data_IF_833696003069
#
_entry.id   IF_833696003069
#
_cell.length_a   1.000
_cell.length_b   1.000
_cell.length_c   1.000
_cell.angle_alpha   90.00
_cell.angle_beta   90.00
_cell.angle_gamma   90.00
#
_symmetry.space_group_name_H-M   'P 1'
#
loop_
_entity.id
_entity.type
_entity.pdbx_description
1 polymer ?
#
# COMPACT_ATOMS: atom_id res chain seq x y z
N UNK A 1 -1.13 22.94 -5.09
CA UNK A 1 -2.66 22.20 -4.62
C UNK A 1 -2.38 21.11 -4.02
N UNK A 2 -3.84 20.31 -3.89
CA UNK A 2 -3.44 18.66 -3.42
C UNK A 2 -3.40 18.30 -5.06
N UNK A 3 -3.11 16.58 -4.70
CA UNK A 3 -2.77 16.31 -6.20
C UNK A 3 -3.34 14.53 -5.59
N UNK A 4 -4.27 14.29 -6.71
CA UNK A 4 -4.85 13.04 -6.38
C UNK A 4 -3.90 11.87 -7.87
N UNK A 5 -3.40 10.86 -6.73
CA UNK A 5 -2.55 9.79 -7.41
C UNK A 5 -3.51 8.46 -7.07
N UNK A 6 -4.43 7.92 -8.48
CA UNK A 6 -5.16 7.38 -8.41
C UNK A 6 -4.75 6.07 -9.27
N UNK A 7 -4.23 4.84 -8.42
CA UNK A 7 -3.80 3.53 -8.81
C UNK A 7 -5.05 3.03 -9.39
N UNK A 8 -4.95 2.53 -10.79
CA UNK A 8 -5.47 2.22 -11.94
C UNK A 8 -4.83 1.31 -12.94
N UNK A 9 -4.20 0.43 -11.94
CA UNK A 9 -4.25 -1.05 -12.45
C UNK A 9 -5.37 -2.35 -12.47
N UNK A 10 -6.63 -2.18 -12.81
CA UNK A 10 -7.68 -2.99 -12.55
C UNK A 10 -7.64 -4.58 -13.02
N UNK A 11 -8.59 -5.27 -12.18
CA UNK A 11 -9.50 -4.68 -11.14
C UNK A 11 -9.13 -4.68 -9.79
N UNK A 12 -8.00 -5.22 -9.88
CA UNK A 12 -7.25 -5.06 -8.07
C UNK A 12 -6.07 -4.05 -7.88
N UNK A 13 -5.97 -3.84 -8.42
CA UNK A 13 -4.41 -2.81 -8.21
C UNK A 13 -3.20 -3.81 -8.41
N UNK A 14 -3.21 -4.52 -8.97
CA UNK A 14 -2.16 -5.85 -8.58
C UNK A 14 -0.67 -5.29 -9.24
N UNK A 15 0.18 -5.08 -8.09
CA UNK A 15 1.42 -4.84 -8.58
C UNK A 15 1.90 -5.44 -9.21
N UNK A 16 3.03 -4.92 -10.25
CA UNK A 16 3.97 -4.97 -10.96
C UNK A 16 5.34 -4.26 -11.02
N UNK A 17 6.77 -4.60 -11.66
CA UNK A 17 7.58 -3.95 -11.42
C UNK A 17 7.44 -2.67 -12.16
N UNK A 18 6.82 -2.80 -13.28
CA UNK A 18 6.26 -1.27 -13.98
C UNK A 18 5.64 -0.17 -12.89
N UNK A 19 4.33 -0.81 -12.66
CA UNK A 19 4.21 -0.19 -11.71
C UNK A 19 4.53 0.34 -10.75
N UNK A 20 5.19 -0.02 -10.05
CA UNK A 20 5.79 0.39 -8.69
C UNK A 20 7.25 1.44 -8.87
N UNK A 21 7.96 1.14 -10.10
CA UNK A 21 8.70 1.75 -11.02
C UNK A 21 8.20 3.56 -11.14
N UNK A 22 7.12 3.43 -11.82
CA UNK A 22 6.12 4.26 -11.97
C UNK A 22 5.71 4.92 -11.04
N UNK A 23 5.54 4.12 -10.16
CA UNK A 23 5.13 5.00 -8.62
C UNK A 23 5.94 5.96 -8.04
N UNK A 24 7.42 5.07 -8.15
CA UNK A 24 8.60 5.92 -7.51
C UNK A 24 8.83 7.37 -8.17
N UNK A 25 9.06 7.31 -10.00
CA UNK A 25 8.60 8.44 -10.43
C UNK A 25 8.12 9.64 -10.37
N UNK A 26 6.61 8.82 -10.39
CA UNK A 26 5.25 10.09 -10.29
C UNK A 26 6.11 10.51 -9.18
N UNK A 27 6.08 9.81 -7.38
CA UNK A 27 6.12 10.42 -6.18
C UNK A 27 7.50 11.45 -6.24
N UNK A 28 8.87 10.84 -6.70
CA UNK A 28 9.51 11.90 -6.86
C UNK A 28 9.24 13.05 -8.21
N UNK A 29 8.95 12.96 -8.65
CA UNK A 29 8.18 14.35 -9.97
C UNK A 29 7.24 15.06 -9.02
N UNK A 30 6.49 14.36 -8.05
CA UNK A 30 5.27 15.55 -7.67
C UNK A 30 6.24 15.94 -5.94
N UNK A 31 6.71 15.14 -5.31
CA UNK A 31 7.98 15.67 -4.03
C UNK A 31 8.91 17.09 -4.62
N UNK A 32 9.41 17.00 -6.07
CA UNK A 32 9.75 18.34 -6.69
C UNK A 32 8.98 19.39 -6.81
N UNK A 33 8.25 19.01 -7.06
CA UNK A 33 7.15 20.38 -8.05
C UNK A 33 6.60 21.17 -6.76
N UNK A 34 6.91 22.23 -6.72
CA UNK A 34 6.63 23.29 -5.45
C UNK A 34 5.48 23.58 -5.02
N UNK A 35 4.55 23.42 -6.91
CA UNK A 35 2.78 23.74 -6.95
C UNK A 35 2.26 22.95 -6.08
N UNK A 36 2.58 21.26 -5.64
CA UNK A 36 1.74 20.09 -4.83
C UNK A 36 1.93 20.68 -3.13
N UNK A 37 1.32 20.62 -2.73
CA UNK A 37 1.16 20.58 -1.21
C UNK A 37 0.92 19.51 -0.49
N UNK A 38 0.01 18.30 -1.02
CA UNK A 38 -0.09 17.16 -0.77
C UNK A 38 -0.92 15.91 -1.65
N UNK A 39 -0.30 14.91 -1.38
CA UNK A 39 -0.85 13.66 -2.49
C UNK A 39 -1.92 13.21 -1.52
N UNK A 40 -2.96 12.52 -2.25
CA UNK A 40 -3.65 11.69 -2.16
C UNK A 40 -4.27 10.42 -2.79
N UNK A 41 -3.35 9.76 -2.01
CA UNK A 41 -3.66 7.89 -3.20
C UNK A 41 -5.17 7.23 -2.77
N UNK A 42 -5.49 7.28 -3.90
CA UNK A 42 -6.75 6.23 -4.12
C UNK A 42 -6.90 5.34 -5.22
N UNK A 43 -7.93 4.70 -5.45
CA UNK A 43 -8.27 3.74 -6.53
C UNK A 43 -10.09 3.72 -6.70
N UNK A 44 -10.06 3.52 -8.38
CA UNK A 44 -11.01 3.54 -8.98
C UNK A 44 -12.03 2.32 -8.30
N UNK A 45 -11.45 1.42 -8.09
CA UNK A 45 -12.05 -0.06 -8.04
C UNK A 45 -12.46 -0.22 -6.21
N UNK A 46 -13.04 -1.57 -6.53
CA UNK A 46 -13.44 -2.11 -4.82
C UNK A 46 -12.84 -2.05 -3.89
N UNK A 47 -10.98 -2.50 -4.52
CA UNK A 47 -9.98 -2.62 -3.73
C UNK A 47 -8.95 -1.38 -4.01
N UNK A 48 -8.23 -1.23 -2.54
CA UNK A 48 -7.06 -0.28 -2.77
C UNK A 48 -6.01 -1.21 -3.54
N UNK A 49 -5.85 -2.34 -2.82
CA UNK A 49 -4.49 -2.96 -3.85
C UNK A 49 -4.47 -4.48 -3.48
N UNK A 50 -4.29 -5.25 -4.12
CA UNK A 50 -4.31 -6.83 -3.79
C UNK A 50 -3.03 -7.56 -3.47
N UNK A 51 -2.04 -6.57 -3.71
CA UNK A 51 -0.20 -7.16 -3.52
C UNK A 51 -0.24 -7.92 -4.96
N UNK A 52 0.93 -8.58 -5.06
CA UNK A 52 1.61 -9.17 -6.12
C UNK A 52 0.36 -10.43 -6.89
N UNK A 53 -0.02 -10.34 -8.09
CA UNK A 53 -0.28 -11.85 -9.06
C UNK A 53 0.80 -12.86 -8.88
N UNK A 54 0.57 -13.70 -7.80
CA UNK A 54 1.04 -14.70 -7.49
C UNK A 54 1.48 -15.56 -8.16
N UNK A 55 0.04 -16.03 -9.21
CA UNK A 55 -0.05 -17.04 -10.00
C UNK A 55 1.13 -16.80 -11.05
N UNK A 56 1.11 -15.10 -11.05
CA UNK A 56 2.70 -14.68 -12.39
C UNK A 56 3.63 -14.90 -12.00
N UNK A 57 3.97 -14.49 -10.63
CA UNK A 57 5.30 -14.31 -9.78
C UNK A 57 5.56 -14.96 -9.81
N UNK A 58 5.14 -16.48 -9.66
CA UNK A 58 5.92 -18.10 -9.92
C UNK A 58 6.07 -18.51 -11.14
N UNK A 59 6.18 -17.53 -12.45
CA UNK A 59 6.65 -17.96 -13.80
C UNK A 59 8.06 -17.00 -14.10
N UNK A 60 7.98 -16.30 -12.82
CA UNK A 60 9.19 -14.84 -13.49
C UNK A 60 10.85 -15.82 -12.71
N UNK A 61 11.36 -15.29 -14.38
CA UNK A 61 12.75 -15.59 -14.35
C UNK A 61 13.65 -14.53 -13.24
N UNK A 62 14.80 -14.96 -12.93
CA UNK A 62 15.58 -14.42 -11.81
C UNK A 62 15.37 -12.74 -12.29
N UNK A 63 15.83 -12.24 -13.55
CA UNK A 63 15.43 -11.02 -13.75
C UNK A 63 14.15 -10.07 -13.39
N UNK A 64 13.11 -10.94 -13.86
CA UNK A 64 11.70 -10.38 -13.29
C UNK A 64 11.54 -10.37 -11.96
N UNK A 65 12.36 -11.55 -10.81
CA UNK A 65 12.11 -11.67 -9.67
C UNK A 65 13.15 -10.33 -9.40
N UNK A 66 14.02 -9.96 -9.45
CA UNK A 66 14.98 -8.87 -9.23
C UNK A 66 14.71 -7.71 -9.23
N UNK A 67 13.61 -7.40 -10.49
CA UNK A 67 13.21 -6.20 -11.40
C UNK A 67 11.96 -5.69 -10.13
N UNK A 68 11.02 -7.15 -9.73
CA UNK A 68 9.62 -6.75 -8.67
C UNK A 68 10.39 -6.56 -7.30
N UNK A 69 11.24 -7.13 -6.45
CA UNK A 69 11.86 -7.16 -5.25
C UNK A 69 12.54 -5.42 -5.04
N UNK A 70 12.99 -5.11 -6.21
CA UNK A 70 13.66 -3.72 -6.53
C UNK A 70 12.38 -2.54 -6.24
N UNK A 71 11.41 -3.12 -7.32
CA UNK A 71 10.41 -2.26 -7.40
C UNK A 71 9.59 -2.05 -6.30
N UNK A 72 9.19 -3.32 -5.11
CA UNK A 72 9.05 -3.02 -4.16
C UNK A 72 9.58 -2.22 -3.27
N UNK A 73 11.25 -2.19 -2.89
CA UNK A 73 11.82 -1.82 -2.27
C UNK A 73 11.58 0.01 -2.68
N UNK A 74 11.99 0.29 -4.14
CA UNK A 74 12.12 1.65 -4.46
C UNK A 74 10.71 2.14 -4.26
N UNK A 75 9.28 1.80 -4.35
CA UNK A 75 8.46 2.42 -4.65
C UNK A 75 7.53 3.06 -3.58
N UNK A 76 7.76 1.92 -2.74
CA UNK A 76 7.66 1.87 -1.34
C UNK A 76 7.91 2.67 -0.53
N UNK A 77 9.59 3.15 -0.43
CA UNK A 77 10.44 3.52 0.09
C UNK A 77 10.30 5.05 -0.35
N UNK A 78 9.96 5.50 -1.82
CA UNK A 78 9.58 6.71 -2.32
C UNK A 78 8.35 7.55 -2.01
N UNK A 79 7.35 6.71 -1.25
CA UNK A 79 6.17 6.49 -0.57
C UNK A 79 6.47 7.11 0.76
N UNK A 80 7.13 6.53 1.49
CA UNK A 80 7.49 6.79 2.53
C UNK A 80 8.37 7.81 3.29
N UNK A 81 9.21 8.41 2.21
CA UNK A 81 10.25 9.04 2.32
C UNK A 81 9.62 10.45 1.88
N UNK A 82 8.41 10.26 1.36
CA UNK A 82 8.06 11.67 -0.01
C UNK A 82 8.23 12.70 1.33
N UNK A 83 8.43 14.20 1.38
CA UNK A 83 8.57 15.13 2.01
C UNK A 83 7.39 16.03 2.11
N UNK A 84 6.06 15.52 1.67
CA UNK A 84 4.98 15.62 1.71
C UNK A 84 3.34 14.86 2.20
N UNK A 85 2.73 15.56 2.63
CA UNK A 85 1.90 14.88 3.52
C UNK A 85 1.11 13.87 2.57
N UNK A 86 0.94 12.90 2.57
CA UNK A 86 0.47 11.02 1.49
C UNK A 86 -0.91 11.29 2.62
N UNK A 87 -2.05 11.26 2.05
CA UNK A 87 -2.84 10.61 2.43
C UNK A 87 -3.51 9.53 1.52
N UNK A 88 -4.07 8.48 2.76
CA UNK A 88 -4.57 7.13 1.67
C UNK A 88 -5.87 7.04 1.91
N UNK A 89 -6.50 6.89 0.53
CA UNK A 89 -8.08 7.03 0.43
C UNK A 89 -8.53 5.65 0.27
N UNK A 90 -9.03 4.84 1.36
CA UNK A 90 -8.63 3.59 1.46
C UNK A 90 -10.47 2.74 1.21
N UNK A 91 -10.80 2.54 -0.10
CA UNK A 91 -12.21 2.30 -0.29
C UNK A 91 -12.80 1.13 -0.10
N UNK A 92 -11.47 0.32 0.13
CA UNK A 92 -11.96 -1.32 0.21
C UNK A 92 -10.41 -2.08 0.40
N UNK A 93 -10.13 -3.23 -0.06
CA UNK A 93 -9.40 -4.17 0.66
C UNK A 93 -7.70 -3.75 0.30
N UNK A 94 -6.75 -4.05 1.62
CA UNK A 94 -5.56 -3.91 0.82
C UNK A 94 -4.48 -4.62 1.98
N UNK A 95 -4.17 -5.70 0.54
CA UNK A 95 -3.81 -7.27 1.24
C UNK A 95 -2.35 -7.15 0.77
N UNK A 96 -1.33 -7.68 1.42
CA UNK A 96 0.14 -8.37 0.93
C UNK A 96 0.73 -6.72 0.75
N UNK A 97 1.22 -6.81 -0.52
CA UNK A 97 2.06 -5.61 -0.85
C UNK A 97 0.91 -4.35 -0.74
N UNK A 98 -0.53 -4.86 -1.08
CA UNK A 98 -1.01 -4.12 -1.20
C UNK A 98 -1.25 -2.84 -0.37
N UNK A 99 -0.90 -3.69 1.43
CA UNK A 99 -0.91 -2.93 2.65
C UNK A 99 -0.14 -2.22 2.80
N UNK A 100 1.15 -2.14 2.30
CA UNK A 100 2.26 -1.11 2.40
C UNK A 100 2.13 0.66 1.87
N UNK A 101 0.94 0.32 0.55
CA UNK A 101 0.33 1.75 0.45
C UNK A 101 -0.45 3.02 1.53
N UNK A 102 -0.65 1.98 2.49
CA UNK A 102 -1.29 2.39 3.63
C UNK A 102 -0.58 2.48 4.69
N UNK A 103 0.42 1.85 5.02
CA UNK A 103 1.29 1.89 6.09
C UNK A 103 2.40 2.92 5.32
N UNK A 104 2.50 2.87 4.09
CA UNK A 104 3.57 4.63 4.13
C UNK A 104 2.60 5.79 4.08
N UNK A 105 1.32 5.99 4.41
CA UNK A 105 0.93 7.14 4.28
C UNK A 105 0.74 7.90 5.61
N UNK A 106 0.65 9.64 5.90
CA UNK A 106 0.58 10.40 6.63
C UNK A 106 -0.77 10.00 7.66
N UNK A 107 -1.37 9.85 6.81
CA UNK A 107 -3.16 9.74 7.31
C UNK A 107 -3.50 8.92 6.32
N UNK A 108 -4.78 8.11 6.84
CA UNK A 108 -5.32 6.70 6.20
C UNK A 108 -6.91 6.90 7.04
N UNK A 109 -7.72 7.09 5.95
CA UNK A 109 -9.56 7.27 5.73
C UNK A 109 -10.08 5.96 4.98
N UNK A 110 -10.63 5.11 5.76
CA UNK A 110 -10.88 3.59 5.36
C UNK A 110 -13.01 3.44 5.17
N UNK A 111 -12.73 2.67 4.02
CA UNK A 111 -14.48 2.60 4.83
C UNK A 111 -14.90 0.96 5.98
N UNK A 112 -15.43 1.18 6.72
CA UNK A 112 -15.90 0.12 7.42
C UNK A 112 -15.80 -1.55 6.83
N UNK A 113 -15.94 -1.40 5.25
CA UNK A 113 -16.06 -3.04 4.51
C UNK A 113 -14.64 -3.26 4.39
N UNK A 114 -13.70 -2.60 4.63
CA UNK A 114 -12.50 -2.99 4.50
C UNK A 114 -11.52 -3.77 4.97
N UNK A 115 -10.77 -4.11 4.28
CA UNK A 115 -9.28 -5.11 4.85
C UNK A 115 -8.12 -5.46 4.56
N UNK A 116 -7.50 -5.24 5.63
CA UNK A 116 -6.41 -5.30 5.82
C UNK A 116 -5.24 -6.53 6.47
N UNK A 117 -4.51 -6.66 5.54
CA UNK A 117 -3.63 -7.61 6.22
C UNK A 117 -2.25 -8.01 5.19
N UNK A 118 -1.54 -8.44 5.82
CA UNK A 118 0.24 -9.28 5.38
C UNK A 118 -0.14 -11.11 5.32
N UNK A 119 -0.58 -11.16 3.86
CA UNK A 119 -0.50 -12.34 3.35
C UNK A 119 0.68 -13.64 3.06
N UNK A 120 1.56 -13.06 3.08
CA UNK A 120 2.89 -13.27 2.34
C UNK A 120 3.31 -14.57 3.05
N UNK A 121 3.50 -15.10 4.09
CA UNK A 121 3.55 -16.61 5.19
C UNK A 121 2.75 -17.39 4.43
N UNK A 122 1.31 -17.15 3.87
CA UNK A 122 0.09 -18.29 3.08
C UNK A 122 0.61 -18.55 1.93
N UNK A 123 1.55 -17.97 1.49
CA UNK A 123 2.01 -18.37 0.38
C UNK A 123 3.11 -18.34 -0.15
N UNK A 124 4.36 -18.72 0.85
CA UNK A 124 5.88 -18.96 1.00
C UNK A 124 6.76 -17.93 0.08
N UNK A 125 5.97 -16.86 0.59
CA UNK A 125 6.63 -15.55 0.16
C UNK A 125 7.49 -14.76 1.13
N UNK A 126 8.81 -14.15 1.16
CA UNK A 126 9.48 -13.35 1.72
C UNK A 126 9.38 -11.77 1.81
N UNK A 127 9.69 -11.13 2.52
CA UNK A 127 9.37 -9.47 2.74
C UNK A 127 10.78 -8.80 1.80
N UNK A 128 10.70 -8.51 1.23
CA UNK A 128 11.77 -7.48 0.75
C UNK A 128 11.89 -6.46 1.73
N UNK A 129 13.44 -6.23 2.11
CA UNK A 129 14.17 -5.09 2.97
C UNK A 129 13.11 -3.85 3.30
N UNK A 130 13.00 -2.96 2.47
CA UNK A 130 11.93 -2.09 2.60
C UNK A 130 10.50 -2.09 3.22
N UNK A 131 9.56 -3.29 2.37
CA UNK A 131 8.76 -3.24 3.11
C UNK A 131 8.42 -3.72 4.75
N UNK A 132 9.37 -5.00 4.59
CA UNK A 132 10.10 -5.19 6.23
C UNK A 132 10.20 -3.91 6.94
N UNK A 133 11.13 -3.19 6.42
CA UNK A 133 11.56 -2.08 7.79
C UNK A 133 10.04 -1.18 7.82
N UNK A 134 9.29 -1.08 6.74
CA UNK A 134 8.59 -0.20 6.71
C UNK A 134 7.46 -0.79 7.96
N UNK A 135 7.21 -2.30 7.79
CA UNK A 135 5.84 -2.71 8.53
C UNK A 135 6.49 -2.08 10.03
N UNK A 136 8.02 -2.58 9.96
CA UNK A 136 8.45 -2.57 11.90
C UNK A 136 8.28 -1.40 12.21
N UNK A 137 8.61 -0.45 11.31
CA UNK A 137 8.81 1.13 11.58
C UNK A 137 7.20 1.93 12.65
N UNK A 138 6.26 1.45 11.35
CA UNK A 138 4.67 1.79 11.72
C UNK A 138 3.99 0.87 12.54
N UNK A 139 4.14 -0.45 12.52
CA UNK A 139 3.26 -1.35 13.21
C UNK A 139 4.08 -1.24 14.44
N UNK A 140 3.14 -1.74 15.46
CA UNK A 140 3.64 -2.08 16.71
C UNK A 140 4.40 -3.61 16.87
N UNK A 141 5.35 -4.13 17.93
CA UNK A 141 5.96 -5.02 17.60
C UNK A 141 4.86 -6.37 17.30
N UNK A 142 3.73 -6.48 18.38
CA UNK A 142 2.86 -7.58 19.00
C UNK A 142 1.97 -7.36 17.44
N UNK A 143 1.33 -6.40 16.78
CA UNK A 143 0.44 -6.56 15.19
C UNK A 143 1.21 -6.79 14.55
N UNK A 144 2.49 -5.86 14.27
CA UNK A 144 3.47 -6.82 13.28
C UNK A 144 3.47 -8.18 12.94
N UNK A 145 4.08 -8.63 14.07
CA UNK A 145 3.99 -10.16 14.41
C UNK A 145 2.52 -10.83 14.57
N UNK A 146 1.89 -10.56 14.40
CA UNK A 146 -0.11 -11.00 14.52
C UNK A 146 -0.43 -10.85 12.99
N UNK A 147 -0.10 -9.87 12.05
CA UNK A 147 -0.19 -9.92 10.68
C UNK A 147 0.69 -10.83 10.14
N UNK A 148 2.35 -10.26 10.19
CA UNK A 148 3.14 -11.58 9.32
C UNK A 148 3.06 -12.67 9.79
N UNK A 149 3.18 -13.23 10.90
CA UNK A 149 3.02 -14.81 11.29
C UNK A 149 1.82 -15.41 11.07
N UNK A 150 0.87 -15.12 11.19
CA UNK A 150 -0.81 -15.33 10.78
C UNK A 150 -1.79 -15.40 9.55
N UNK A 151 -1.09 -14.37 8.89
CA UNK A 151 -1.05 -14.14 7.51
C UNK A 151 -2.54 -14.13 7.24
N UNK A 152 -3.48 -13.47 8.40
CA UNK A 152 -5.18 -13.29 8.09
C UNK A 152 -5.10 -11.64 8.44
N UNK A 153 -5.73 -11.34 7.49
CA UNK A 153 -6.94 -10.39 7.54
C UNK A 153 -7.41 -9.63 8.55
N UNK A 154 -7.31 -8.35 8.79
CA UNK A 154 -8.37 -7.73 10.03
C UNK A 154 -9.16 -7.07 9.52
N UNK A 155 -10.21 -6.90 10.18
CA UNK A 155 -11.30 -5.60 9.56
C UNK A 155 -10.99 -4.15 9.85
N UNK A 156 -11.64 -2.94 9.53
CA UNK A 156 -11.22 -1.58 9.61
C UNK A 156 -11.47 -1.37 11.02
N UNK A 157 -11.95 -1.63 11.91
CA UNK A 157 -11.90 -1.60 13.32
C UNK A 157 -11.04 -2.03 13.99
N UNK A 158 -10.57 -3.21 13.76
CA UNK A 158 -9.54 -3.71 14.35
C UNK A 158 -8.34 -3.21 13.70
N UNK A 159 -8.41 -2.76 12.29
CA UNK A 159 -7.19 -2.21 11.68
C UNK A 159 -7.12 -0.88 12.49
N UNK A 160 -7.94 0.12 12.78
CA UNK A 160 -8.03 1.46 13.58
C UNK A 160 -7.58 1.07 14.86
N UNK A 161 -7.93 0.06 15.74
CA UNK A 161 -7.48 -0.19 17.11
C UNK A 161 -5.57 -0.32 16.95
N UNK A 162 -5.32 -1.19 15.86
CA UNK A 162 -4.17 -1.20 15.61
C UNK A 162 -2.56 -0.08 14.81
N UNK A 163 -3.90 0.74 14.58
CA UNK A 163 -3.04 2.37 14.61
C UNK A 163 -2.98 2.06 12.95
N UNK A 164 -3.26 1.08 12.17
CA UNK A 164 -3.37 1.01 10.54
C UNK A 164 -4.25 2.24 9.39
N UNK A 165 -5.61 2.32 10.45
CA UNK A 165 -6.34 3.47 9.69
C UNK A 165 -6.34 4.35 11.46
N UNK A 166 -6.50 5.95 10.01
CA UNK A 166 -6.74 7.24 11.47
C UNK A 166 -8.39 7.27 11.52
N UNK A 167 -8.74 7.19 10.46
CA UNK A 167 -10.67 7.41 10.34
C UNK A 167 -11.45 6.42 9.57
N UNK A 168 -12.61 6.13 10.04
CA UNK A 168 -13.62 4.64 9.52
C UNK A 168 -15.08 5.98 8.84
N UNK A 169 -15.15 6.15 7.56
CA UNK A 169 -15.81 7.16 7.37
C UNK A 169 -17.17 6.30 6.29
N UNK A 170 -18.21 6.57 6.08
CA UNK A 170 -18.80 5.95 4.78
C UNK A 170 -18.39 5.94 3.53
N UNK A 171 -18.83 4.79 2.92
CA UNK A 171 -17.46 4.79 1.10
C UNK A 171 -17.59 6.57 0.56
N UNK A 172 -18.53 6.75 0.31
CA UNK A 172 -19.00 8.19 -0.35
C UNK A 172 -18.00 9.15 0.46
N UNK A 173 -17.67 8.99 1.60
CA UNK A 173 -17.02 10.10 1.94
C UNK A 173 -15.26 10.52 1.98
N UNK A 174 -14.73 8.77 1.91
CA UNK A 174 -13.63 8.69 2.05
C UNK A 174 -12.63 8.81 0.67
N UNK A 175 -13.58 9.93 -0.37
CA UNK A 175 -13.04 10.33 -1.07
C UNK A 175 -14.10 11.26 -1.92
N UNK A 176 -14.47 12.51 -1.50
CA UNK A 176 -15.53 13.06 -2.01
C UNK A 176 -14.89 14.18 -3.22
N UNK A 177 -16.33 14.08 -3.92
CA UNK A 177 -16.14 14.58 -5.74
C UNK A 177 -16.36 16.08 -5.41
#
# INVERSE_FOLDING_TARGET
GVVELSMNNGPVNTLTSDALFGLRDCIEQLSNDQTVRAIVLSSPFKVLSAGLNIKEARTFDSAQQDAIVRGLNEGFLALYACPKPVICAINGTAIAGGLFFVLTADHRISTPTAKFGLAEVRVGVDFPMGPLEIAKATLSKNDARRLMLRGKSVDAETAKNMGIVDLIVAADDVLPQ
#
